data_IF_266619619362
#
_entry.id   IF_266619619362
#
_cell.length_a   1.000
_cell.length_b   1.000
_cell.length_c   1.000
_cell.angle_alpha   90.00
_cell.angle_beta   90.00
_cell.angle_gamma   90.00
#
_symmetry.space_group_name_H-M   'P 1'
#
loop_
_entity.id
_entity.type
_entity.pdbx_description
1 polymer ?
#
# COMPACT_ATOMS: atom_id res chain seq x y z
N UNK A 1 -2.03 0.91 -12.31
CA UNK A 1 -1.47 -0.47 -12.91
C UNK A 1 -1.55 -1.60 -11.81
N UNK A 2 -1.07 -2.20 -12.49
CA UNK A 2 -1.95 -4.18 -11.65
C UNK A 2 -0.69 -4.53 -11.16
N UNK A 3 -0.79 -5.05 -9.97
CA UNK A 3 0.27 -6.07 -9.15
C UNK A 3 0.01 -7.87 -9.77
N UNK A 4 0.70 -8.65 -9.41
CA UNK A 4 0.32 -9.54 -8.93
C UNK A 4 0.96 -9.99 -7.37
N UNK A 5 1.22 -11.39 -6.99
CA UNK A 5 1.17 -11.58 -5.75
C UNK A 5 2.60 -11.13 -5.26
N UNK A 6 3.26 -10.82 -5.98
CA UNK A 6 4.79 -10.17 -5.55
C UNK A 6 4.66 -8.98 -6.84
N UNK A 7 5.42 -7.79 -5.56
CA UNK A 7 5.76 -6.87 -7.52
C UNK A 7 6.80 -6.31 -7.06
N UNK A 8 7.66 -5.73 -7.53
CA UNK A 8 8.67 -5.09 -7.70
C UNK A 8 8.59 -3.55 -8.91
N UNK A 9 9.30 -2.54 -8.18
CA UNK A 9 9.38 -1.32 -8.39
C UNK A 9 10.75 -0.75 -8.71
N UNK A 10 11.81 -0.31 -9.56
CA UNK A 10 13.32 -0.67 -9.33
C UNK A 10 13.85 -1.68 -8.64
N UNK A 11 14.46 -1.76 -7.40
CA UNK A 11 15.06 -2.47 -6.12
C UNK A 11 13.90 -2.47 -5.45
N UNK A 12 12.73 -2.45 -5.41
CA UNK A 12 11.84 -2.56 -4.00
C UNK A 12 10.85 -3.25 -4.30
N UNK A 13 10.70 -4.51 -3.42
CA UNK A 13 9.78 -5.73 -3.89
C UNK A 13 8.93 -5.24 -2.33
N UNK A 14 7.61 -5.73 -2.72
CA UNK A 14 6.86 -5.61 -1.66
C UNK A 14 6.24 -7.00 -1.05
N UNK A 15 5.73 -7.17 -0.22
CA UNK A 15 5.03 -8.22 0.46
C UNK A 15 3.33 -8.36 0.59
N UNK A 16 3.25 -9.09 0.15
CA UNK A 16 1.49 -8.98 0.45
C UNK A 16 1.09 -10.00 -0.61
N UNK A 17 -0.43 -10.12 -1.22
CA UNK A 17 -1.45 -9.50 -0.10
C UNK A 17 -1.57 -9.72 1.04
N UNK A 18 -1.96 -9.03 1.77
CA UNK A 18 -2.15 -8.81 2.80
C UNK A 18 -4.08 -8.20 3.33
N UNK A 19 -4.99 -9.43 4.05
CA UNK A 19 -6.68 -9.12 3.78
C UNK A 19 -6.49 -8.80 5.09
N UNK A 20 -5.82 -9.51 6.33
CA UNK A 20 -6.18 -9.34 7.98
C UNK A 20 -5.50 -8.28 8.01
N UNK A 21 -5.71 -7.43 9.42
CA UNK A 21 -4.74 -6.33 9.64
C UNK A 21 -3.75 -7.24 10.60
N UNK A 22 -4.21 -8.17 11.47
CA UNK A 22 -3.21 -8.99 11.91
C UNK A 22 -2.39 -9.30 11.63
N UNK A 23 -2.06 -9.26 10.16
CA UNK A 23 -0.79 -10.01 9.61
C UNK A 23 -0.11 -8.79 9.02
N UNK A 24 -0.33 -7.39 9.36
CA UNK A 24 0.47 -6.39 9.28
C UNK A 24 2.15 -6.28 10.49
N UNK A 25 2.93 -5.44 9.68
CA UNK A 25 4.14 -5.57 10.52
C UNK A 25 4.04 -4.49 11.31
N UNK A 26 4.52 -4.29 12.63
CA UNK A 26 4.70 -3.43 13.45
C UNK A 26 5.91 -2.92 13.61
N UNK A 27 5.90 -2.23 12.31
CA UNK A 27 7.34 -2.10 12.03
C UNK A 27 7.40 -0.37 10.99
N UNK A 28 8.25 0.27 10.66
CA UNK A 28 8.20 1.36 9.75
C UNK A 28 8.52 0.78 8.63
N UNK A 29 7.65 1.26 7.47
CA UNK A 29 7.99 1.27 5.80
C UNK A 29 7.03 1.65 5.37
N UNK A 30 6.48 1.16 3.98
CA UNK A 30 5.88 1.70 2.84
C UNK A 30 4.88 1.00 2.42
N UNK A 31 3.74 1.46 2.20
CA UNK A 31 2.02 0.39 2.12
C UNK A 31 1.82 0.68 0.87
N UNK A 32 1.15 -0.70 0.16
CA UNK A 32 0.66 -0.14 -1.18
C UNK A 32 -0.59 -0.50 -0.94
N UNK A 33 -1.70 -0.04 -1.16
CA UNK A 33 -3.94 -0.46 -1.03
C UNK A 33 -3.67 -0.80 -2.40
N UNK A 34 -4.50 -2.08 -2.54
CA UNK A 34 -5.09 -2.65 -4.12
C UNK A 34 -5.93 -2.82 -4.04
N UNK A 35 -6.72 -2.78 -5.36
CA UNK A 35 -7.90 -4.00 -5.48
C UNK A 35 -7.82 -4.36 -6.51
N UNK A 36 -8.56 -5.68 -6.52
CA UNK A 36 -8.55 -6.80 -7.51
C UNK A 36 -9.54 -6.44 -8.87
N UNK A 37 -8.85 -6.65 -10.14
CA UNK A 37 -9.64 -6.39 -11.12
C UNK A 37 -9.59 -7.46 -12.29
N UNK A 38 -10.08 -8.23 -12.63
CA UNK A 38 -9.93 -9.25 -13.59
C UNK A 38 -8.96 -9.85 -13.29
N UNK A 39 -8.56 -10.58 -11.76
CA UNK A 39 -7.33 -11.10 -11.23
C UNK A 39 -6.28 -10.19 -11.02
N UNK A 40 -6.07 -9.29 -11.23
CA UNK A 40 -4.77 -8.25 -11.13
C UNK A 40 -4.58 -7.07 -10.22
N UNK A 41 -4.16 -7.44 -9.32
CA UNK A 41 -3.97 -6.19 -8.58
C UNK A 41 -3.54 -4.72 -8.73
N UNK A 42 -4.41 -3.57 -8.89
CA UNK A 42 -4.37 -2.70 -9.18
C UNK A 42 -3.92 -1.41 -7.55
N UNK A 43 -3.02 -0.80 -8.12
CA UNK A 43 -2.72 0.32 -6.99
C UNK A 43 -4.14 1.50 -6.80
N UNK A 44 -4.49 1.48 -5.79
CA UNK A 44 -5.08 2.48 -5.20
C UNK A 44 -4.89 3.59 -4.24
N UNK A 45 -3.78 3.32 -3.77
CA UNK A 45 -3.22 4.18 -2.35
C UNK A 45 -1.66 4.10 -2.71
N UNK A 46 -0.84 5.01 -1.98
CA UNK A 46 0.58 4.63 -1.47
C UNK A 46 0.71 5.29 -0.33
N UNK A 47 1.08 4.86 0.73
CA UNK A 47 1.77 5.29 2.18
C UNK A 47 2.67 5.01 2.65
N UNK A 48 3.22 5.85 3.92
CA UNK A 48 4.36 5.43 4.51
C UNK A 48 3.76 5.90 6.24
N UNK A 49 4.74 5.13 6.74
CA UNK A 49 4.35 4.90 8.61
C UNK A 49 5.56 4.17 9.37
N UNK A 50 5.76 5.25 10.26
CA UNK A 50 6.90 4.24 11.22
C UNK A 50 6.21 3.56 12.33
N UNK A 51 4.88 3.01 11.64
CA UNK A 51 4.26 1.76 12.46
C UNK A 51 3.21 1.27 11.41
N UNK A 52 3.10 0.80 10.33
CA UNK A 52 2.08 0.12 9.65
C UNK A 52 1.18 -0.36 10.09
N UNK A 53 1.25 -1.16 11.22
CA UNK A 53 -0.17 -2.42 12.32
C UNK A 53 -1.10 -0.82 12.38
N UNK A 54 -0.14 -0.33 13.13
CA UNK A 54 -1.03 1.03 14.15
C UNK A 54 -2.00 2.19 12.76
N UNK A 55 -0.99 2.16 11.80
CA UNK A 55 -1.71 3.33 10.90
C UNK A 55 -2.90 2.74 9.93
N UNK A 56 -2.35 1.60 9.57
CA UNK A 56 -3.67 1.08 8.78
C UNK A 56 -5.17 0.93 9.17
N UNK A 57 -5.09 0.34 10.36
CA UNK A 57 -6.65 0.00 10.81
C UNK A 57 -7.01 1.29 11.20
N UNK A 58 -6.00 2.68 11.41
CA UNK A 58 -7.15 3.85 12.18
C UNK A 58 -6.69 4.86 10.92
N UNK A 59 -6.20 4.43 9.44
CA UNK A 59 -6.22 4.86 8.42
C UNK A 59 -7.32 5.94 7.98
N UNK A 60 -6.89 7.39 8.17
CA UNK A 60 -8.32 8.51 7.11
C UNK A 60 -8.78 8.22 6.17
N UNK A 61 -8.26 7.47 5.29
CA UNK A 61 -8.33 7.47 3.65
C UNK A 61 -9.15 5.83 4.00
N UNK A 62 -9.22 5.34 4.63
CA UNK A 62 -9.86 3.74 4.65
C UNK A 62 -11.10 3.78 4.30
N UNK A 63 -11.85 4.99 4.32
CA UNK A 63 -13.29 4.92 3.37
C UNK A 63 -13.02 5.20 2.12
N UNK A 64 -12.07 5.88 1.64
CA UNK A 64 -11.66 5.96 0.29
C UNK A 64 -11.18 4.43 -0.34
N UNK A 65 -10.67 3.75 0.86
CA UNK A 65 -10.25 2.52 0.05
C UNK A 65 -11.66 1.42 -0.35
N UNK A 66 -12.64 1.38 0.73
CA UNK A 66 -13.27 0.45 0.78
C UNK A 66 -14.17 1.28 -0.41
N UNK A 67 -14.72 2.33 -0.83
CA UNK A 67 -15.45 2.45 -2.18
C UNK A 67 -15.05 2.37 -3.17
N UNK A 68 -13.68 2.74 -3.72
CA UNK A 68 -13.16 2.12 -5.09
C UNK A 68 -12.79 0.85 -5.13
N UNK A 69 -12.63 -0.08 -3.94
CA UNK A 69 -12.38 -1.89 -4.17
C UNK A 69 -13.44 -2.20 -3.47
N UNK A 70 -14.89 -2.14 -2.98
CA UNK A 70 -16.15 -2.70 -2.96
C UNK A 70 -15.83 -3.00 -1.43
N UNK A 71 -15.22 -2.87 -0.87
CA UNK A 71 -14.80 -3.12 0.83
C UNK A 71 -14.14 -4.41 0.68
N UNK A 72 -13.20 -4.30 -0.13
CA UNK A 72 -12.21 -5.49 -0.24
C UNK A 72 -10.85 -5.02 -0.91
N UNK A 73 -10.13 -4.37 -0.02
CA UNK A 73 -9.28 -3.77 -0.38
C UNK A 73 -7.98 -4.51 0.01
N UNK A 74 -6.44 -4.45 -0.68
CA UNK A 74 -5.47 -5.65 0.02
C UNK A 74 -4.41 -4.54 0.30
N UNK A 75 -3.67 -5.16 1.16
CA UNK A 75 -2.19 -4.31 1.61
C UNK A 75 -1.16 -5.16 1.64
N UNK A 76 0.19 -4.08 0.76
CA UNK A 76 1.01 -4.37 0.54
C UNK A 76 2.48 -3.88 1.55
N UNK A 77 3.37 -4.80 1.95
CA UNK A 77 4.21 -3.45 2.81
C UNK A 77 5.44 -3.97 2.26
N UNK A 78 6.53 -2.96 2.48
CA UNK A 78 7.94 -3.02 2.13
C UNK A 78 8.51 -2.25 3.66
N UNK A 79 9.64 -3.21 4.35
CA UNK A 79 9.84 -2.31 5.91
C UNK A 79 11.10 -1.75 5.18
N UNK A 80 11.06 -0.57 5.90
CA UNK A 80 12.27 0.28 5.72
C UNK A 80 12.13 1.70 6.46
N UNK A 81 13.22 2.77 6.87
CA UNK A 81 13.42 3.36 7.56
C UNK A 81 12.84 4.56 7.53
N UNK A 82 13.15 5.87 8.36
CA UNK A 82 12.61 6.61 8.28
C UNK A 82 12.88 7.29 6.84
N UNK A 83 14.06 7.86 6.26
CA UNK A 83 14.50 8.37 5.45
C UNK A 83 14.33 7.62 4.20
N UNK A 84 14.33 5.98 4.12
CA UNK A 84 14.33 5.48 2.45
C UNK A 84 12.72 5.39 2.88
N UNK A 85 11.20 5.03 3.22
CA UNK A 85 10.31 5.09 3.47
C UNK A 85 9.48 6.17 3.03
N UNK A 86 10.30 7.74 3.12
CA UNK A 86 9.41 8.56 2.43
C UNK A 86 9.78 9.05 0.93
N UNK A 87 11.08 8.50 0.78
CA UNK A 87 11.68 8.63 -0.75
C UNK A 87 11.22 7.58 -1.21
N UNK A 88 10.75 6.15 -0.95
CA UNK A 88 10.33 5.40 -1.81
C UNK A 88 8.73 5.39 -2.02
N UNK A 89 7.81 5.77 -0.52
CA UNK A 89 6.45 6.31 -0.86
C UNK A 89 6.54 7.40 -2.02
N UNK A 90 7.05 8.15 -2.31
CA UNK A 90 7.15 9.46 -3.41
C UNK A 90 7.20 9.06 -4.36
N UNK A 91 8.38 8.24 -4.79
CA UNK A 91 8.82 7.67 -6.19
C UNK A 91 7.43 6.37 -6.72
N UNK A 92 7.28 5.95 -5.85
CA UNK A 92 5.83 4.92 -5.95
C UNK A 92 4.48 5.54 -5.93
N UNK A 93 3.98 6.48 -5.63
CA UNK A 93 3.29 7.58 -5.88
C UNK A 93 2.77 8.43 -6.99
N UNK A 94 4.32 8.38 -7.36
CA UNK A 94 4.69 9.29 -9.02
C UNK A 94 4.55 8.06 -9.97
N UNK A 95 4.71 7.14 -9.46
CA UNK A 95 4.56 5.77 -10.67
C UNK A 95 3.24 5.28 -11.03
N UNK A 96 2.60 5.42 -9.69
CA UNK A 96 0.88 4.72 -9.72
C UNK A 96 -0.21 5.51 -10.17
N UNK A 97 0.43 6.67 -9.46
CA UNK A 97 -0.33 8.30 -9.80
C UNK A 97 -1.62 7.40 -9.31
N UNK A 98 -1.67 6.65 -7.80
CA UNK A 98 -3.29 6.23 -7.47
C UNK A 98 -4.62 7.19 -7.44
N UNK A 99 -5.79 6.66 -6.91
CA UNK A 99 -6.99 7.32 -7.38
C UNK A 99 -7.02 7.58 -5.75
N UNK A 100 -6.80 7.28 -4.82
CA UNK A 100 -6.67 7.52 -3.50
C UNK A 100 -5.96 8.51 -2.68
N UNK A 101 -5.90 9.73 -1.79
CA UNK A 101 -4.82 10.51 -1.34
C UNK A 101 -4.01 11.49 -2.55
N UNK A 102 -3.55 12.51 -1.60
CA UNK A 102 -2.99 13.20 -2.72
C UNK A 102 -2.09 13.49 -3.78
N UNK A 103 -2.24 14.29 -4.42
CA UNK A 103 -2.12 14.20 -6.18
C UNK A 103 -1.14 15.37 -6.30
#
# INVERSE_FOLDING_TARGET
MALNTKTQLGNHQFTGPHTNADELPDRSGVYLITRLVDGLHEVIDVGESHNIAERIPSHDRMFQWNAVSGNAFHVWTLLTDEAQRMLIERAHRLAYNPVCGER
#
